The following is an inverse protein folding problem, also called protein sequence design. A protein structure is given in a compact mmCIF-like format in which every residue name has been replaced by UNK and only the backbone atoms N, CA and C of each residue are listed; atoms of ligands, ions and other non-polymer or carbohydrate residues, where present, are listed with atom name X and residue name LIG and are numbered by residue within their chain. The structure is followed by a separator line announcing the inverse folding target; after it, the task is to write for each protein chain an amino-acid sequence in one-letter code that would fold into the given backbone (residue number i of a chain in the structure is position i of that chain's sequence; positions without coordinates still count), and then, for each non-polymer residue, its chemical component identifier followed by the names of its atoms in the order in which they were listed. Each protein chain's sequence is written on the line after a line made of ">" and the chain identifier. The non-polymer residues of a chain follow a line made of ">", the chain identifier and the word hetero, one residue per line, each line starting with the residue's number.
data_IF_590283080165
#
_entry.id   IF_590283080165
#
_cell.length_a   1.000
_cell.length_b   1.000
_cell.length_c   1.000
_cell.angle_alpha   90.00
_cell.angle_beta   90.00
_cell.angle_gamma   90.00
#
_symmetry.space_group_name_H-M   'P 1'
#
loop_
_entity.id
_entity.type
_entity.pdbx_description
1 polymer ?
#
# COMPACT_ATOMS: atom_id res chain seq x y z
N UNK A 1 -10.92 -6.46 -0.18
CA UNK A 1 -9.65 -6.88 0.71
C UNK A 1 -8.76 -7.40 0.31
N UNK A 2 -8.34 -7.33 -1.04
CA UNK A 2 -7.50 -8.16 -1.69
C UNK A 2 -6.10 -7.15 -2.32
N UNK A 3 -6.26 -6.01 -2.76
CA UNK A 3 -5.75 -5.26 -3.61
C UNK A 3 -4.59 -5.08 -2.36
N UNK A 4 -4.84 -4.25 -1.20
CA UNK A 4 -3.70 -4.30 -0.25
C UNK A 4 -2.49 -5.00 0.15
N UNK A 5 -3.41 -6.18 0.07
CA UNK A 5 -2.76 -7.28 0.11
C UNK A 5 -1.78 -8.21 -1.00
N UNK A 6 -2.47 -7.46 -2.20
CA UNK A 6 -1.41 -7.71 -3.42
C UNK A 6 -0.17 -6.95 -3.16
N UNK A 7 -0.45 -5.61 -2.96
CA UNK A 7 0.65 -4.61 -3.20
C UNK A 7 1.39 -5.14 -2.20
N UNK A 8 1.22 -5.59 -1.15
CA UNK A 8 2.10 -5.79 0.27
C UNK A 8 2.94 -6.81 -0.28
N UNK A 9 2.54 -8.04 -0.82
CA UNK A 9 3.03 -8.93 -1.50
C UNK A 9 4.13 -9.00 -2.70
N UNK A 10 3.52 -7.70 -3.65
CA UNK A 10 5.07 -7.43 -4.63
C UNK A 10 6.17 -6.84 -4.09
N UNK A 11 6.14 -5.98 -3.35
CA UNK A 11 6.31 -5.10 -2.34
C UNK A 11 7.14 -6.22 -1.70
N UNK A 12 7.31 -7.22 -0.59
CA UNK A 12 7.82 -8.05 0.35
C UNK A 12 8.51 -8.81 -0.94
N UNK A 13 8.50 -9.13 -2.43
CA UNK A 13 8.56 -10.11 -3.24
C UNK A 13 10.11 -9.41 -3.71
N UNK A 14 9.83 -7.48 -3.67
CA UNK A 14 11.01 -6.90 -4.53
C UNK A 14 11.54 -6.52 -3.29
N UNK A 15 11.81 -7.10 -1.78
CA UNK A 15 12.65 -6.35 -0.74
C UNK A 15 12.39 -5.33 -0.31
N UNK A 16 11.50 -4.52 -0.92
CA UNK A 16 10.80 -3.43 -0.62
C UNK A 16 10.01 -2.71 0.86
N UNK A 17 11.03 -2.28 1.53
CA UNK A 17 10.26 -2.03 2.57
C UNK A 17 8.85 -1.40 3.10
N UNK A 18 8.17 -1.73 3.33
CA UNK A 18 6.51 -0.81 3.32
C UNK A 18 5.99 -0.90 4.82
N UNK A 19 5.41 0.10 4.77
CA UNK A 19 4.34 0.02 6.16
C UNK A 19 2.59 0.13 5.90
N UNK A 20 1.94 -0.84 5.94
CA UNK A 20 0.51 -0.55 5.90
C UNK A 20 0.03 0.67 7.47
N UNK A 21 -0.26 1.52 7.11
CA UNK A 21 -1.37 2.05 7.66
C UNK A 21 -2.85 2.11 7.60
N UNK A 22 -3.67 1.59 8.67
CA UNK A 22 -4.55 1.53 9.11
C UNK A 22 -4.79 -0.33 9.41
N UNK A 23 -3.72 -0.86 9.66
CA UNK A 23 -4.02 -2.34 10.10
C UNK A 23 -4.80 -2.74 11.51
N UNK A 24 -4.75 -1.28 12.28
CA UNK A 24 -4.87 -1.25 13.69
C UNK A 24 -6.66 -1.52 14.47
N UNK A 25 -7.78 -2.00 12.98
CA UNK A 25 -9.07 -1.86 13.29
C UNK A 25 -9.05 -3.15 14.01
N UNK A 26 -9.22 -3.12 15.36
CA UNK A 26 -9.74 -4.44 16.32
C UNK A 26 -11.18 -4.30 15.78
N UNK A 27 -12.24 -5.41 16.18
CA UNK A 27 -13.76 -5.58 15.99
C UNK A 27 -14.14 -4.70 17.42
N UNK A 28 -13.63 -4.06 17.68
CA UNK A 28 -14.36 -4.11 19.48
C UNK A 28 -14.67 -2.46 19.00
N UNK A 29 -16.21 -2.15 19.33
CA UNK A 29 -16.83 -1.21 19.40
C UNK A 29 -17.05 -0.22 17.74
N UNK A 30 -18.15 -0.73 16.84
CA UNK A 30 -19.07 0.35 16.80
C UNK A 30 -18.85 1.82 15.92
N UNK A 31 -17.73 1.69 15.21
CA UNK A 31 -17.86 3.47 14.50
C UNK A 31 -17.49 3.37 13.41
N UNK A 32 -18.44 3.62 12.22
CA UNK A 32 -17.90 3.45 11.17
C UNK A 32 -17.18 4.30 10.54
N UNK A 33 -15.44 4.21 10.81
CA UNK A 33 -14.73 5.23 10.22
C UNK A 33 -14.08 4.64 8.77
N UNK A 34 -14.61 4.90 7.61
CA UNK A 34 -14.01 3.88 5.97
C UNK A 34 -12.82 4.58 6.32
N UNK A 35 -11.43 4.47 7.11
CA UNK A 35 -9.83 5.16 7.06
C UNK A 35 -9.47 4.50 5.79
N UNK A 36 -9.04 5.40 4.75
CA UNK A 36 -8.69 4.97 3.89
C UNK A 36 -6.78 3.80 4.01
N UNK A 37 -7.10 2.70 3.65
CA UNK A 37 -5.59 2.17 3.70
C UNK A 37 -4.77 2.89 3.18
N UNK A 38 -3.71 2.85 3.46
CA UNK A 38 -2.50 3.47 2.98
C UNK A 38 -1.12 2.75 2.82
N UNK A 39 -0.34 2.68 2.01
CA UNK A 39 0.49 1.84 2.04
C UNK A 39 1.93 3.02 1.40
N UNK A 40 3.38 3.14 3.10
CA UNK A 40 4.03 3.84 2.50
C UNK A 40 5.44 3.16 2.57
N UNK A 41 6.01 4.06 1.51
CA UNK A 41 7.80 3.10 1.17
C UNK A 41 8.41 4.26 1.42
N UNK A 42 9.26 3.87 1.74
CA UNK A 42 11.15 4.75 2.01
C UNK A 42 10.93 5.59 1.00
N UNK A 43 11.10 6.81 0.95
CA UNK A 43 11.71 8.02 -0.03
C UNK A 43 12.52 7.42 -1.27
N UNK A 44 14.09 7.05 -1.03
CA UNK A 44 14.45 6.00 -2.15
C UNK A 44 13.94 4.78 -2.41
N UNK A 45 13.17 4.50 -2.21
CA UNK A 45 12.30 2.93 -2.48
C UNK A 45 11.02 3.62 -3.59
N UNK A 46 10.37 4.86 -3.09
CA UNK A 46 9.40 5.18 -4.11
C UNK A 46 9.30 5.19 -5.55
N UNK A 47 10.91 5.12 -5.95
CA UNK A 47 10.94 5.15 -7.66
C UNK A 47 10.61 3.63 -8.05
N UNK A 48 11.58 2.89 -7.19
CA UNK A 48 11.36 1.56 -7.79
C UNK A 48 9.87 0.78 -7.46
N UNK A 49 9.32 0.86 -5.96
CA UNK A 49 8.16 0.28 -5.79
C UNK A 49 6.83 0.94 -6.71
N UNK A 50 7.06 2.27 -6.97
CA UNK A 50 6.31 3.08 -8.36
C UNK A 50 6.08 2.07 -9.69
N UNK A 51 7.64 2.23 -10.16
CA UNK A 51 8.39 0.70 -11.67
C UNK A 51 7.04 -0.43 -11.25
N UNK A 52 7.48 -1.34 -10.32
CA UNK A 52 7.13 -2.17 -9.77
C UNK A 52 5.33 -2.26 -10.23
N UNK A 53 4.76 -1.51 -9.09
CA UNK A 53 3.34 -1.40 -9.56
C UNK A 53 2.65 -0.85 -10.64
N UNK A 54 4.04 -0.36 -11.20
CA UNK A 54 3.64 0.19 -12.93
C UNK A 54 3.64 -1.43 -13.46
N UNK A 55 4.73 -2.04 -13.91
CA UNK A 55 5.13 -3.40 -14.36
C UNK A 55 3.56 -4.25 -14.25
N UNK A 56 3.52 -4.44 -12.55
CA UNK A 56 2.28 -5.03 -12.56
C UNK A 56 0.83 -4.62 -13.10
N UNK A 57 0.97 -3.44 -13.50
CA UNK A 57 -0.52 -3.22 -13.88
C UNK A 57 -1.42 -2.45 -12.95
N UNK A 58 -0.67 -2.24 -12.15
CA UNK A 58 -0.82 -1.30 -10.74
C UNK A 58 -0.84 0.01 -10.79
N UNK A 59 -0.68 0.68 -12.14
CA UNK A 59 -0.27 2.43 -11.52
C UNK A 59 -1.29 3.12 -11.84
N UNK A 60 -2.68 2.83 -12.09
CA UNK A 60 -3.74 3.71 -11.52
C UNK A 60 -4.24 3.60 -10.46
N UNK A 61 -3.52 2.98 -8.97
CA UNK A 61 -3.68 2.87 -7.58
C UNK A 61 -2.50 3.96 -7.22
N UNK A 62 -1.27 4.23 -8.18
CA UNK A 62 -0.48 5.24 -7.25
C UNK A 62 -0.92 6.41 -7.39
N UNK A 63 -1.06 7.15 -6.35
CA UNK A 63 -1.31 8.74 -6.11
C UNK A 63 -0.10 9.42 -6.97
N UNK A 64 -0.55 10.17 -7.52
CA UNK A 64 -0.26 11.05 -7.96
C UNK A 64 0.74 12.06 -7.14
N UNK A 65 2.13 12.43 -6.90
CA UNK A 65 2.45 13.32 -5.99
C UNK A 65 2.11 14.85 -6.80
N UNK A 66 0.95 15.35 -6.33
CA UNK A 66 0.72 17.01 -6.40
C UNK A 66 1.14 17.59 -5.09
#
# INVERSE_FOLDING_TARGET
>A
MVLVSAIGALLDGANIHHLVLDQNMSIIEGSLGILPRRILVHEDDALEARQLLTEAGLSHELRGDD
#
